data_IF_031361942481
#
_entry.id   IF_031361942481
#
_cell.length_a   1.000
_cell.length_b   1.000
_cell.length_c   1.000
_cell.angle_alpha   90.00
_cell.angle_beta   90.00
_cell.angle_gamma   90.00
#
_symmetry.space_group_name_H-M   'P 1'
#
loop_
_entity.id
_entity.type
_entity.pdbx_description
1 polymer ?
#
# COMPACT_ATOMS: atom_id res chain seq x y z
N UNK A 1 19.14 19.13 -21.26
CA UNK A 1 17.82 18.78 -20.00
C UNK A 1 16.47 18.63 -21.17
N UNK A 2 15.77 17.41 -21.53
CA UNK A 2 14.84 17.54 -22.24
C UNK A 2 13.42 17.12 -21.01
N UNK A 3 12.58 17.80 -21.06
CA UNK A 3 11.63 18.05 -20.34
C UNK A 3 10.80 16.99 -19.98
N UNK A 4 10.56 16.32 -18.87
CA UNK A 4 9.81 15.19 -18.25
C UNK A 4 8.42 15.31 -18.85
N UNK A 5 8.00 16.31 -19.89
CA UNK A 5 6.22 16.42 -20.13
C UNK A 5 6.19 15.76 -21.44
N UNK A 6 7.27 15.25 -22.12
CA UNK A 6 7.02 14.81 -23.82
C UNK A 6 6.13 13.60 -23.53
N UNK A 7 7.05 12.88 -22.84
CA UNK A 7 6.64 11.56 -23.19
C UNK A 7 4.84 10.76 -22.57
N UNK A 8 4.40 11.76 -21.91
CA UNK A 8 2.96 11.27 -21.78
C UNK A 8 1.75 11.91 -22.68
N UNK A 9 2.49 12.92 -23.36
CA UNK A 9 1.76 13.90 -24.67
C UNK A 9 2.20 12.51 -26.03
N UNK A 10 2.68 11.64 -26.15
CA UNK A 10 2.67 10.74 -27.20
C UNK A 10 2.38 9.24 -26.58
N UNK A 11 1.37 8.92 -25.18
CA UNK A 11 1.75 7.53 -24.99
C UNK A 11 2.54 6.46 -24.58
N UNK A 12 3.91 7.18 -24.64
CA UNK A 12 4.83 6.14 -24.49
C UNK A 12 4.91 5.84 -22.90
N UNK A 13 3.85 6.36 -22.12
CA UNK A 13 4.13 6.34 -20.96
C UNK A 13 2.70 5.78 -20.48
N UNK A 14 2.40 4.51 -20.09
CA UNK A 14 1.45 3.76 -19.69
C UNK A 14 1.48 3.13 -18.29
N UNK A 15 0.60 3.02 -17.50
CA UNK A 15 0.24 2.42 -16.30
C UNK A 15 0.04 0.56 -16.59
N UNK A 16 0.58 0.17 -15.64
CA UNK A 16 0.45 -1.24 -15.37
C UNK A 16 -1.04 -1.24 -14.87
N UNK A 17 -1.77 -2.19 -15.14
CA UNK A 17 -3.32 -2.81 -15.05
C UNK A 17 -3.01 -2.56 -13.32
N UNK A 18 -4.10 -2.58 -12.88
CA UNK A 18 -4.44 -2.87 -11.56
C UNK A 18 -4.02 -4.84 -11.17
N UNK A 19 -3.11 -4.56 -10.33
CA UNK A 19 -2.62 -6.18 -10.07
C UNK A 19 -3.33 -6.99 -9.36
N UNK A 20 -4.24 -6.13 -8.55
CA UNK A 20 -5.52 -7.17 -8.17
C UNK A 20 -6.34 -6.30 -8.15
N UNK A 21 -7.46 -7.45 -8.28
CA UNK A 21 -8.97 -6.78 -8.43
C UNK A 21 -9.47 -6.55 -7.18
N UNK A 22 -10.64 -5.74 -6.98
CA UNK A 22 -11.09 -5.28 -5.36
C UNK A 22 -12.18 -6.14 -5.16
N UNK A 23 -12.12 -7.01 -4.11
CA UNK A 23 -12.75 -7.97 -3.82
C UNK A 23 -12.88 -7.66 -2.12
N UNK A 24 -14.35 -7.65 -1.69
CA UNK A 24 -14.82 -6.88 -0.02
C UNK A 24 -14.06 -8.51 0.63
N UNK A 25 -13.72 -7.82 1.40
CA UNK A 25 -12.91 -8.93 2.93
C UNK A 25 -14.16 -9.02 3.64
N UNK A 26 -14.25 -10.48 3.84
CA UNK A 26 -16.08 -10.66 4.73
C UNK A 26 -15.35 -11.80 5.99
N UNK A 27 -13.90 -11.26 6.34
CA UNK A 27 -13.12 -12.67 7.11
C UNK A 27 -12.66 -12.11 8.99
N UNK A 28 -12.26 -12.89 9.31
CA UNK A 28 -12.05 -12.40 10.79
C UNK A 28 -10.30 -13.16 11.05
N UNK A 29 -9.82 -12.91 10.14
CA UNK A 29 -8.37 -13.46 10.14
C UNK A 29 -7.11 -12.07 10.32
N UNK A 30 -7.21 -10.97 10.28
CA UNK A 30 -7.27 -9.27 10.18
C UNK A 30 -7.92 -8.68 10.96
N UNK A 31 -7.52 -8.15 11.74
CA UNK A 31 -8.34 -6.67 12.22
C UNK A 31 -8.20 -5.56 11.55
N UNK A 32 -9.69 -5.01 11.16
CA UNK A 32 -9.61 -4.01 9.92
C UNK A 32 -10.46 -2.65 11.34
N UNK A 33 -10.21 -2.77 12.80
CA UNK A 33 -10.57 -1.21 13.40
C UNK A 33 -9.11 -0.65 13.38
N UNK A 34 -8.50 -0.60 12.91
CA UNK A 34 -6.87 0.21 13.50
C UNK A 34 -6.22 0.42 11.78
N UNK A 35 -4.61 -0.15 11.95
CA UNK A 35 -3.87 0.35 11.39
C UNK A 35 -2.24 -0.62 11.47
N UNK A 36 -1.79 -0.93 10.36
CA UNK A 36 -0.73 -2.25 10.30
C UNK A 36 0.45 -1.18 10.17
N UNK A 37 1.37 -1.11 11.00
CA UNK A 37 2.89 -1.02 10.54
C UNK A 37 3.73 -1.87 10.10
N UNK A 38 5.04 -1.43 9.16
CA UNK A 38 6.04 -2.49 9.22
C UNK A 38 7.28 -2.19 9.98
N UNK A 39 7.97 -2.95 9.66
CA UNK A 39 9.77 -2.80 10.54
C UNK A 39 10.08 -1.80 10.24
N UNK A 40 10.72 -1.22 11.17
CA UNK A 40 11.28 0.02 11.10
C UNK A 40 12.65 0.35 10.47
N UNK A 41 12.46 1.73 9.51
CA UNK A 41 14.06 1.92 9.01
C UNK A 41 14.04 3.42 9.26
N UNK A 42 15.54 3.53 9.15
CA UNK A 42 16.07 4.34 9.22
C UNK A 42 16.52 5.28 8.01
N UNK A 43 16.19 6.76 8.11
CA UNK A 43 16.23 7.71 7.29
C UNK A 43 18.21 8.40 7.27
N UNK A 44 18.10 9.19 6.10
CA UNK A 44 19.45 9.45 5.77
C UNK A 44 19.58 10.76 7.16
N UNK A 45 19.06 11.23 7.81
CA UNK A 45 19.27 12.21 9.15
C UNK A 45 18.91 11.17 10.65
N UNK A 46 18.98 9.94 10.17
CA UNK A 46 19.05 8.86 11.58
C UNK A 46 17.59 8.68 12.12
N UNK A 47 16.49 9.42 11.46
CA UNK A 47 15.75 9.17 12.16
C UNK A 47 14.51 7.94 12.16
N UNK A 48 14.09 7.21 12.90
CA UNK A 48 13.84 5.88 12.79
C UNK A 48 11.96 5.80 12.26
N UNK A 49 11.42 5.68 11.23
CA UNK A 49 9.87 5.79 10.49
C UNK A 49 9.78 4.10 10.38
N UNK A 50 8.25 3.83 10.06
CA UNK A 50 7.59 2.79 10.21
C UNK A 50 6.26 3.24 8.60
N UNK A 51 7.21 2.14 7.83
CA UNK A 51 5.76 2.41 6.61
C UNK A 51 4.32 1.98 7.80
N UNK A 52 3.27 2.59 7.33
CA UNK A 52 1.98 2.69 7.30
C UNK A 52 0.86 1.71 6.40
N UNK A 53 0.22 0.65 6.74
CA UNK A 53 -0.61 0.37 6.07
C UNK A 53 -1.90 -0.09 6.46
N UNK A 54 -3.48 0.66 5.99
CA UNK A 54 -4.72 0.61 6.31
C UNK A 54 -5.50 -0.30 5.53
N UNK A 55 -6.10 -1.12 6.07
CA UNK A 55 -7.08 -2.09 5.20
C UNK A 55 -8.25 -2.14 5.65
N UNK A 56 -9.09 -2.07 4.83
CA UNK A 56 -10.25 -1.59 4.66
C UNK A 56 -11.57 -2.84 4.46
N UNK A 57 -12.87 -2.93 4.61
CA UNK A 57 -13.62 -4.17 4.56
C UNK A 57 -14.08 -4.19 3.32
N UNK A 58 -14.26 -3.72 2.25
CA UNK A 58 -14.30 -3.25 0.77
C UNK A 58 -12.68 -3.83 -0.35
N UNK A 59 -12.06 -4.65 0.51
CA UNK A 59 -10.52 -4.57 0.11
C UNK A 59 -9.67 -4.21 -0.50
N UNK A 60 -9.96 -2.47 -0.37
CA UNK A 60 -9.26 -1.42 -0.34
C UNK A 60 -7.88 -1.25 0.62
N UNK A 61 -6.50 -0.94 0.42
CA UNK A 61 -5.60 -0.72 1.59
C UNK A 61 -5.18 0.72 0.83
N UNK A 62 -4.81 1.70 2.16
CA UNK A 62 -4.25 2.66 1.90
C UNK A 62 -3.08 2.26 2.44
N UNK A 63 -1.91 3.13 1.46
CA UNK A 63 -0.33 3.63 2.22
C UNK A 63 -0.07 4.86 2.32
N UNK A 64 -0.29 5.61 3.31
CA UNK A 64 0.10 6.76 3.71
C UNK A 64 1.23 7.33 3.11
N UNK A 65 2.41 6.74 3.55
CA UNK A 65 3.58 6.82 3.94
C UNK A 65 4.15 5.95 4.77
N UNK A 66 4.96 6.65 5.43
CA UNK A 66 5.92 6.51 6.93
C UNK A 66 6.15 7.37 8.11
N UNK A 67 5.44 7.51 9.11
CA UNK A 67 6.37 8.20 10.18
C UNK A 67 6.92 7.28 11.19
N UNK A 68 7.11 8.25 12.39
CA UNK A 68 7.94 8.15 13.69
C UNK A 68 6.62 7.36 14.74
N UNK A 69 7.41 6.56 15.38
CA UNK A 69 6.16 5.51 16.24
C UNK A 69 5.33 6.43 16.97
N UNK A 70 5.77 7.60 17.69
CA UNK A 70 4.88 8.24 18.71
C UNK A 70 4.40 8.80 17.90
N UNK A 71 4.13 9.03 16.61
CA UNK A 71 3.24 10.27 15.87
C UNK A 71 2.31 9.49 14.93
N UNK A 72 2.21 8.40 15.24
CA UNK A 72 1.74 7.24 14.19
C UNK A 72 0.31 7.83 14.25
N UNK A 73 -0.52 8.15 15.53
CA UNK A 73 -1.81 8.15 15.58
C UNK A 73 -2.44 9.85 14.71
N UNK A 74 -1.62 11.12 15.44
CA UNK A 74 -1.83 12.38 15.09
C UNK A 74 -1.63 12.47 13.32
N UNK A 75 -0.40 11.60 12.91
CA UNK A 75 -0.65 11.32 11.39
C UNK A 75 -1.54 11.08 10.33
N UNK A 76 -1.89 10.14 11.02
CA UNK A 76 -3.45 9.26 10.69
C UNK A 76 -4.62 10.11 10.43
N UNK A 77 -4.53 10.91 11.36
CA UNK A 77 -5.78 11.44 12.24
C UNK A 77 -5.81 12.99 10.93
N UNK A 78 -4.23 13.47 10.62
CA UNK A 78 -4.16 14.28 9.53
C UNK A 78 -4.95 14.02 8.46
N UNK A 79 -5.03 12.77 8.23
CA UNK A 79 -5.08 11.98 7.12
C UNK A 79 -7.00 12.36 6.89
N UNK A 80 -7.31 12.53 7.34
CA UNK A 80 -9.05 12.50 7.79
C UNK A 80 -9.37 13.42 6.60
N UNK A 81 -9.19 14.29 6.27
CA UNK A 81 -9.76 15.39 5.34
C UNK A 81 -9.35 15.09 4.03
N UNK A 82 -8.66 13.66 3.81
CA UNK A 82 -8.39 12.91 2.60
C UNK A 82 -8.09 13.33 1.09
N UNK A 83 -7.85 14.96 1.01
CA UNK A 83 -7.70 15.37 -0.48
C UNK A 83 -6.31 15.16 -1.12
N UNK A 84 -5.49 15.28 0.29
CA UNK A 84 -3.99 15.09 -0.70
C UNK A 84 -3.74 13.55 -1.10
N UNK A 85 -3.98 12.58 -0.18
CA UNK A 85 -3.94 11.32 -0.77
C UNK A 85 -5.31 10.63 -1.84
N UNK A 86 -5.93 10.79 -2.02
CA UNK A 86 -7.02 10.79 -2.90
C UNK A 86 -6.45 11.36 -4.60
N UNK A 87 -5.73 11.47 -4.51
CA UNK A 87 -4.95 11.93 -5.65
C UNK A 87 -3.42 11.22 -6.20
N UNK A 88 -3.68 10.36 -5.42
CA UNK A 88 -2.33 9.91 -5.14
C UNK A 88 -2.25 8.31 -5.53
N UNK A 89 -2.15 7.75 -6.90
CA UNK A 89 -2.62 6.33 -7.43
C UNK A 89 -1.77 5.76 -6.83
N UNK A 90 -0.62 5.55 -6.38
CA UNK A 90 0.52 4.91 -5.28
C UNK A 90 0.04 4.80 -4.05
N UNK A 91 -0.82 5.86 -3.27
CA UNK A 91 -1.20 5.11 -2.26
C UNK A 91 -2.11 4.37 -1.88
N UNK A 92 -2.76 4.00 -3.12
CA UNK A 92 -4.14 3.03 -2.77
C UNK A 92 -3.78 1.65 -3.97
N UNK A 93 -4.57 0.74 -3.01
CA UNK A 93 -4.36 -0.95 -3.49
C UNK A 93 -5.35 -1.25 -3.25
N UNK A 94 -5.21 -2.63 -3.55
CA UNK A 94 -6.08 -4.15 -2.97
C UNK A 94 -5.43 -4.45 -2.19
N UNK A 95 -6.34 -5.23 -1.32
CA UNK A 95 -5.65 -6.96 -0.70
C UNK A 95 -6.65 -7.87 -0.41
N UNK A 96 -6.18 -9.35 -0.79
CA UNK A 96 -6.79 -9.98 -0.33
C UNK A 96 -6.60 -11.02 0.86
N UNK A 97 -7.67 -11.74 1.24
CA UNK A 97 -6.82 -13.13 1.97
C UNK A 97 -7.54 -14.22 1.79
N UNK A 98 -7.39 -15.59 1.55
CA UNK A 98 -7.38 -16.86 1.36
C UNK A 98 -6.60 -17.58 2.60
N UNK A 99 -7.61 -18.08 3.35
CA UNK A 99 -7.62 -18.98 4.60
C UNK A 99 -6.09 -18.30 5.49
N UNK A 100 -4.81 -18.29 5.22
CA UNK A 100 -3.75 -17.87 5.89
C UNK A 100 -3.02 -16.90 4.85
N UNK A 101 -3.23 -16.71 3.67
CA UNK A 101 -2.58 -16.24 2.57
C UNK A 101 -3.34 -14.39 2.47
N UNK A 102 -1.87 -13.87 2.42
CA UNK A 102 -2.05 -12.81 2.14
C UNK A 102 -1.78 -12.23 1.01
N UNK A 103 -2.26 -11.39 0.21
CA UNK A 103 -2.18 -10.77 -1.20
C UNK A 103 -1.99 -9.44 -0.98
N UNK A 104 -1.17 -8.47 -1.43
CA UNK A 104 -1.24 -6.72 -2.02
C UNK A 104 -0.59 -6.93 -3.02
N UNK A 105 -1.83 -5.54 -3.17
CA UNK A 105 -1.77 -5.37 -4.89
C UNK A 105 -1.76 -3.39 -4.55
N UNK A 106 -0.86 -3.12 -5.51
CA UNK A 106 0.04 -1.19 -5.30
C UNK A 106 0.10 -1.07 -6.66
N UNK A 107 0.25 0.50 -7.17
CA UNK A 107 0.75 0.91 -8.33
C UNK A 107 2.18 1.33 -7.47
N UNK A 108 3.11 1.29 -7.99
CA UNK A 108 4.55 2.04 -7.62
C UNK A 108 4.67 3.19 -8.42
N UNK A 109 5.33 4.09 -7.53
CA UNK A 109 5.91 5.37 -8.41
C UNK A 109 6.99 5.15 -9.11
N UNK A 110 6.58 5.67 -10.15
CA UNK A 110 7.96 5.77 -10.98
C UNK A 110 7.85 6.39 -12.40
N UNK A 111 8.87 7.17 -12.60
CA UNK A 111 8.93 8.59 -13.76
C UNK A 111 8.63 8.70 -14.94
N UNK A 112 8.13 7.31 -15.53
CA UNK A 112 7.17 7.69 -16.57
C UNK A 112 5.90 6.64 -16.84
N UNK A 113 5.58 5.86 -15.60
CA UNK A 113 4.89 4.89 -15.21
C UNK A 113 4.40 4.68 -14.02
N UNK A 114 3.38 3.68 -14.07
CA UNK A 114 3.03 2.92 -13.06
C UNK A 114 3.29 1.48 -12.81
N UNK A 115 4.58 1.17 -12.45
CA UNK A 115 4.84 -0.41 -12.29
C UNK A 115 3.70 -0.51 -11.28
N UNK A 116 3.26 -1.95 -11.43
CA UNK A 116 2.44 -2.76 -10.35
C UNK A 116 2.82 -3.59 -9.54
N UNK A 117 2.77 -3.44 -8.32
CA UNK A 117 3.00 -4.98 -7.65
C UNK A 117 2.26 -5.46 -6.53
N UNK A 118 2.45 -7.02 -7.01
CA UNK A 118 1.93 -7.93 -5.80
C UNK A 118 2.97 -8.57 -5.03
N UNK A 119 2.36 -8.39 -3.90
CA UNK A 119 3.16 -8.85 -2.63
C UNK A 119 2.60 -9.89 -2.07
N UNK A 120 2.94 -10.94 -1.53
CA UNK A 120 2.64 -12.19 -0.64
C UNK A 120 3.48 -12.97 -0.15
N UNK A 121 1.96 -13.16 1.18
CA UNK A 121 2.83 -13.39 2.36
C UNK A 121 1.79 -14.32 3.34
N UNK A 122 1.56 -14.48 4.37
CA UNK A 122 1.09 -14.75 5.12
C UNK A 122 0.34 -14.21 6.64
N UNK A 123 -0.81 -14.24 7.13
CA UNK A 123 -1.32 -13.99 8.00
C UNK A 123 -0.84 -15.09 9.42
N UNK A 124 -0.37 -14.14 10.41
CA UNK A 124 0.08 -14.87 11.79
C UNK A 124 -0.75 -15.24 12.61
N UNK A 125 -1.59 -14.71 13.01
CA UNK A 125 -2.31 -13.97 13.62
C UNK A 125 -3.29 -12.65 13.33
N UNK A 126 -4.46 -12.56 14.33
CA UNK A 126 -5.49 -11.21 13.50
C UNK A 126 -4.62 -9.64 13.54
N UNK A 127 -3.32 -9.88 14.75
CA UNK A 127 -2.81 -8.54 14.72
C UNK A 127 -1.56 -8.43 14.10
N UNK A 128 -0.96 -9.54 12.84
CA UNK A 128 0.27 -9.95 12.67
C UNK A 128 0.02 -11.19 10.56
N UNK A 129 0.85 -9.90 10.09
CA UNK A 129 0.89 -10.80 8.95
C UNK A 129 1.93 -10.64 8.65
N UNK A 130 3.05 -11.05 7.76
CA UNK A 130 4.25 -11.20 7.23
C UNK A 130 4.16 -10.90 5.33
N UNK A 131 4.48 -9.98 4.71
CA UNK A 131 4.74 -10.32 3.42
C UNK A 131 6.48 -10.93 3.13
N UNK A 132 6.12 -12.03 2.53
CA UNK A 132 7.57 -12.89 1.80
C UNK A 132 8.37 -12.81 0.59
N UNK A 133 7.39 -12.36 -0.57
CA UNK A 133 7.34 -12.01 -1.80
C UNK A 133 7.30 -10.65 -2.64
N UNK A 134 7.29 -10.41 -3.48
CA UNK A 134 6.80 -8.87 -4.52
C UNK A 134 7.15 -9.55 -5.68
N UNK A 135 6.08 -9.22 -6.36
CA UNK A 135 6.31 -9.52 -8.20
C UNK A 135 6.51 -8.20 -8.69
N UNK A 136 7.14 -7.41 -9.13
CA UNK A 136 6.81 -6.22 -9.32
C UNK A 136 6.55 -6.12 -11.40
N UNK A 137 5.67 -5.80 -11.79
CA UNK A 137 5.57 -5.88 -13.16
C UNK A 137 5.66 -4.29 -13.54
N UNK A 138 6.19 -3.83 -14.70
CA UNK A 138 7.00 -2.98 -15.47
C UNK A 138 7.24 -3.53 -16.94
N UNK A 139 6.24 -2.40 -17.99
CA UNK A 139 6.81 -2.35 -19.25
C UNK A 139 6.47 -4.00 -19.68
N UNK A 140 6.12 -5.02 -19.28
CA UNK A 140 6.13 -6.05 -19.77
C UNK A 140 7.17 -7.17 -19.35
N UNK A 141 8.13 -6.54 -18.21
CA UNK A 141 9.14 -7.47 -17.53
C UNK A 141 8.54 -8.15 -16.13
N UNK A 142 8.35 -8.64 -15.72
CA UNK A 142 8.23 -8.98 -14.42
C UNK A 142 9.58 -9.35 -13.28
N UNK A 143 9.54 -9.22 -12.47
CA UNK A 143 10.91 -9.63 -11.54
C UNK A 143 10.09 -9.80 -10.18
N UNK A 144 10.49 -10.83 -9.48
CA UNK A 144 10.36 -11.31 -8.05
C UNK A 144 11.30 -10.93 -6.85
N UNK A 145 10.78 -10.50 -6.34
CA UNK A 145 12.20 -10.26 -4.88
C UNK A 145 11.36 -11.36 -3.73
N UNK A 146 12.20 -12.05 -2.61
CA UNK A 146 11.91 -12.17 -1.68
C UNK A 146 12.43 -11.07 -0.30
N UNK A 147 11.40 -10.84 0.29
CA UNK A 147 11.44 -10.02 1.48
C UNK A 147 10.78 -10.97 2.64
N UNK A 148 10.83 -10.24 3.71
CA UNK A 148 10.54 -10.41 5.05
C UNK A 148 10.28 -9.13 5.89
N UNK A 149 8.58 -8.73 5.35
CA UNK A 149 8.14 -7.33 6.02
C UNK A 149 7.00 -7.95 6.87
N UNK A 150 7.73 -7.88 8.20
CA UNK A 150 6.33 -8.09 9.18
C UNK A 150 6.00 -6.59 9.21
N UNK A 151 4.26 -6.76 9.51
CA UNK A 151 3.50 -5.70 10.01
C UNK A 151 2.72 -6.57 11.19
N UNK A 152 2.76 -5.18 11.96
CA UNK A 152 2.18 -5.07 13.23
C UNK A 152 0.78 -4.36 13.10
N UNK A 153 -0.27 -4.79 14.33
CA UNK A 153 -1.66 -4.20 14.29
C UNK A 153 -1.39 -3.03 14.96
N UNK A 154 -2.06 -1.61 15.21
CA UNK A 154 -2.73 -0.66 15.95
C UNK A 154 -3.77 -0.32 16.16
N UNK A 155 -4.55 -0.21 17.08
CA UNK A 155 -6.15 -0.14 17.28
C UNK A 155 -6.42 1.39 17.44
N UNK A 156 -6.84 1.51 16.43
CA UNK A 156 -7.29 3.13 16.02
C UNK A 156 -8.72 3.16 14.74
N UNK A 157 -9.65 4.18 15.52
CA UNK A 157 -10.58 3.98 15.25
C UNK A 157 -11.22 5.16 13.83
N UNK A 158 -10.60 6.34 14.24
CA UNK A 158 -10.72 7.38 13.43
C UNK A 158 -9.84 7.37 11.80
N UNK A 159 -10.21 6.18 11.04
CA UNK A 159 -9.13 6.25 9.50
C UNK A 159 -10.24 6.84 9.03
N UNK A 160 -9.21 7.26 8.03
CA UNK A 160 -9.66 8.22 6.57
C UNK A 160 -10.43 7.12 5.98
N UNK A 161 -11.28 7.86 5.05
CA UNK A 161 -12.41 6.92 4.28
C UNK A 161 -11.74 6.57 3.03
N UNK A 162 -12.40 5.41 2.42
CA UNK A 162 -11.32 4.72 1.65
C UNK A 162 -12.18 4.88 0.26
N UNK A 163 -13.11 6.17 0.09
CA UNK A 163 -13.44 6.30 -1.45
C UNK A 163 -12.40 7.19 -2.07
N UNK A 164 -11.80 6.57 -3.22
CA UNK A 164 -10.95 7.09 -4.69
C UNK A 164 -11.50 6.78 -6.08
N UNK A 165 -11.08 7.17 -6.53
CA UNK A 165 -11.18 7.12 -7.86
C UNK A 165 -10.57 6.24 -8.92
N UNK A 166 -9.28 5.32 -8.07
CA UNK A 166 -8.84 4.47 -9.42
C UNK A 166 -9.15 3.14 -8.77
N UNK A 167 -9.84 2.91 -7.94
CA UNK A 167 -10.29 1.66 -7.77
C UNK A 167 -12.37 1.10 -8.03
N UNK A 168 -12.43 2.15 -8.57
CA UNK A 168 -13.81 1.98 -8.89
C UNK A 168 -13.96 1.27 -10.25
#
# INVERSE_FOLDING_TARGET
MLGTGGCRRWGLCKDEQQPLPKQAYRGNKLRLDGFYYGAPTTDYKGIVRYNILIPYADGVVLFPGNTERNEMQAYIAALADGKALRSVKSSWGTFKIQDTSITVGRWNVNTCSYPSSLSTGRVVNDTTFVLTSTEIRSGGMNTTKVISDSYSFMHYTAKPDSTNSYLQ
#
